data_IF_792402314396
#
_entry.id   IF_792402314396
#
_cell.length_a   1.000
_cell.length_b   1.000
_cell.length_c   1.000
_cell.angle_alpha   90.00
_cell.angle_beta   90.00
_cell.angle_gamma   90.00
#
_symmetry.space_group_name_H-M   'P 1'
#
loop_
_entity.id
_entity.type
_entity.pdbx_description
1 polymer ?
#
# COMPACT_ATOMS: atom_id res chain seq x y z
N UNK A 1 5.90 -32.15 37.47
CA UNK A 1 5.26 -32.21 36.60
C UNK A 1 4.31 -33.11 36.42
N UNK A 2 2.69 -32.92 36.12
CA UNK A 2 1.82 -33.98 36.51
C UNK A 2 1.72 -35.15 35.83
N UNK A 3 1.20 -36.58 35.78
CA UNK A 3 1.83 -37.40 35.01
C UNK A 3 0.99 -37.29 33.88
N UNK A 4 -0.28 -36.60 33.76
CA UNK A 4 -1.26 -36.48 32.48
C UNK A 4 -0.33 -35.53 31.47
N UNK A 5 0.69 -34.79 32.10
CA UNK A 5 1.14 -33.65 30.71
C UNK A 5 2.09 -34.78 30.15
N UNK A 6 2.81 -35.62 30.81
CA UNK A 6 3.88 -37.03 30.22
C UNK A 6 2.94 -37.78 29.51
N UNK A 7 2.06 -38.13 29.75
CA UNK A 7 1.13 -39.24 28.88
C UNK A 7 0.74 -38.62 27.61
N UNK A 8 0.60 -37.32 27.96
CA UNK A 8 0.01 -36.35 26.60
C UNK A 8 0.86 -35.97 25.62
N UNK A 9 2.23 -35.53 26.33
CA UNK A 9 3.42 -34.74 25.61
C UNK A 9 3.91 -36.33 24.57
N UNK A 10 3.54 -37.73 25.29
CA UNK A 10 4.00 -39.00 25.01
C UNK A 10 3.42 -39.35 23.53
N UNK A 11 1.78 -38.90 23.58
CA UNK A 11 1.00 -39.54 22.59
C UNK A 11 1.01 -38.45 21.26
N UNK A 12 0.88 -36.72 21.98
CA UNK A 12 1.04 -35.82 20.69
C UNK A 12 2.35 -36.04 20.39
N UNK A 13 3.64 -36.74 20.47
CA UNK A 13 5.02 -36.33 19.60
C UNK A 13 4.33 -37.63 18.87
N UNK A 14 4.49 -38.78 19.27
CA UNK A 14 3.41 -40.19 18.48
C UNK A 14 2.95 -39.69 17.17
N UNK A 15 2.08 -38.46 17.60
CA UNK A 15 1.11 -38.30 15.89
C UNK A 15 2.18 -37.59 15.53
N UNK A 16 2.97 -36.22 15.89
CA UNK A 16 3.60 -35.39 15.79
C UNK A 16 5.16 -35.75 14.90
N UNK A 17 5.45 -37.00 14.50
CA UNK A 17 6.75 -37.58 14.00
C UNK A 17 6.11 -38.06 12.35
N UNK A 18 4.67 -37.75 11.86
CA UNK A 18 4.21 -37.97 11.11
C UNK A 18 4.09 -37.27 9.85
N UNK A 19 4.38 -37.32 8.74
CA UNK A 19 4.34 -36.29 7.72
C UNK A 19 2.99 -36.05 7.59
N UNK A 20 2.38 -37.05 7.79
CA UNK A 20 0.78 -36.48 7.60
C UNK A 20 0.05 -35.59 8.36
N UNK A 21 0.35 -35.84 9.66
CA UNK A 21 0.02 -35.10 10.29
C UNK A 21 0.55 -33.54 10.09
N UNK A 22 1.35 -32.92 9.99
CA UNK A 22 1.85 -31.54 9.10
C UNK A 22 0.74 -31.19 8.32
N UNK A 23 0.98 -32.70 6.89
CA UNK A 23 0.01 -31.93 5.68
C UNK A 23 -1.30 -32.13 6.22
N UNK A 24 -2.07 -32.22 6.94
CA UNK A 24 -3.42 -32.47 7.18
C UNK A 24 -3.59 -30.83 7.78
N UNK A 25 -2.70 -30.38 9.32
CA UNK A 25 -2.77 -29.44 9.80
C UNK A 25 -2.20 -28.11 9.12
N UNK A 26 -1.88 -28.15 8.41
CA UNK A 26 -1.32 -26.98 7.28
C UNK A 26 -2.28 -26.96 5.90
N UNK A 27 -3.38 -27.96 6.10
CA UNK A 27 -3.68 -28.11 4.53
C UNK A 27 -4.81 -27.03 4.60
N UNK A 28 -5.66 -27.00 5.69
CA UNK A 28 -6.91 -26.07 5.92
C UNK A 28 -6.27 -24.78 5.48
N UNK A 29 -5.48 -24.36 6.11
CA UNK A 29 -5.07 -22.71 6.25
C UNK A 29 -3.90 -22.65 5.09
N UNK A 30 -3.66 -23.88 4.68
CA UNK A 30 -2.95 -23.66 2.77
C UNK A 30 -4.17 -22.90 1.61
N UNK A 31 -4.79 -23.92 1.87
CA UNK A 31 -6.16 -23.80 0.90
C UNK A 31 -7.32 -22.92 0.96
N UNK A 32 -7.01 -22.35 2.17
CA UNK A 32 -7.96 -21.44 2.81
C UNK A 32 -7.54 -19.96 2.02
N UNK A 33 -5.92 -19.84 2.01
CA UNK A 33 -5.29 -18.70 1.52
C UNK A 33 -5.36 -18.73 0.18
N UNK A 34 -4.80 -19.94 -0.38
CA UNK A 34 -4.69 -19.98 -1.90
C UNK A 34 -6.29 -19.62 -2.94
N UNK A 35 -7.31 -20.20 -2.34
CA UNK A 35 -9.15 -19.87 -2.70
C UNK A 35 -8.89 -18.59 -2.28
N UNK A 36 -9.00 -18.14 -1.34
CA UNK A 36 -9.01 -16.60 -1.20
C UNK A 36 -8.32 -15.55 -2.25
N UNK A 37 -7.15 -15.95 -2.13
CA UNK A 37 -6.32 -15.09 -3.35
C UNK A 37 -6.61 -15.14 -4.44
N UNK A 38 -7.70 -15.92 -5.22
CA UNK A 38 -7.99 -16.50 -6.42
C UNK A 38 -8.82 -15.18 -6.69
N UNK A 39 -9.67 -14.57 -6.42
CA UNK A 39 -10.51 -13.49 -6.62
C UNK A 39 -9.90 -12.09 -6.59
N UNK A 40 -8.93 -12.09 -5.82
CA UNK A 40 -7.98 -10.67 -5.71
C UNK A 40 -7.19 -10.91 -6.87
N UNK A 41 -6.93 -12.37 -7.39
CA UNK A 41 -6.24 -12.14 -8.72
C UNK A 41 -6.46 -12.23 -10.09
N UNK A 42 -8.28 -12.42 -10.13
CA UNK A 42 -9.59 -12.01 -11.28
C UNK A 42 -9.35 -10.67 -10.84
N UNK A 43 -9.53 -10.06 -10.20
CA UNK A 43 -10.01 -8.07 -10.37
C UNK A 43 -9.01 -7.42 -11.05
N UNK A 44 -7.44 -8.36 -11.13
CA UNK A 44 -6.74 -7.71 -12.10
C UNK A 44 -6.87 -8.20 -13.48
N UNK A 45 -7.49 -9.07 -13.60
CA UNK A 45 -8.04 -9.38 -15.28
C UNK A 45 -8.62 -9.17 -15.58
N UNK A 46 -9.50 -8.13 -14.86
CA UNK A 46 -11.06 -7.44 -15.56
C UNK A 46 -10.48 -6.58 -16.94
N UNK A 47 -10.87 -6.64 -17.79
CA UNK A 47 -10.62 -6.03 -19.15
C UNK A 47 -11.34 -4.63 -18.97
N UNK A 48 -10.15 -3.71 -19.15
CA UNK A 48 -10.37 -2.58 -19.07
C UNK A 48 -11.36 -2.20 -20.16
N UNK A 49 -12.75 -1.74 -19.47
CA UNK A 49 -13.51 -0.86 -20.21
C UNK A 49 -13.37 0.62 -20.55
N UNK A 50 -13.53 0.38 -21.74
CA UNK A 50 -12.63 1.81 -22.88
C UNK A 50 -14.05 2.63 -22.80
N UNK A 51 -14.26 3.61 -22.15
CA UNK A 51 -15.53 4.48 -21.81
C UNK A 51 -14.91 5.56 -22.66
N UNK A 52 -15.59 6.16 -23.78
CA UNK A 52 -15.12 8.17 -24.45
C UNK A 52 -16.05 8.94 -23.79
N UNK A 53 -15.67 9.68 -22.95
CA UNK A 53 -16.21 10.47 -22.25
C UNK A 53 -16.46 12.01 -23.40
N UNK A 54 -17.87 12.25 -23.40
CA UNK A 54 -17.60 13.74 -24.96
C UNK A 54 -18.16 14.63 -23.70
N UNK A 55 -17.61 15.48 -23.94
CA UNK A 55 -17.68 17.15 -23.21
C UNK A 55 -18.03 17.99 -23.86
N UNK A 56 -18.99 18.65 -24.03
CA UNK A 56 -19.95 19.70 -24.89
C UNK A 56 -19.40 21.05 -24.78
N UNK A 57 -18.76 21.09 -23.57
CA UNK A 57 -18.64 22.39 -23.09
C UNK A 57 -17.32 22.99 -23.57
N UNK A 58 -17.55 24.37 -23.55
CA UNK A 58 -15.80 25.41 -24.06
C UNK A 58 -14.60 24.94 -23.48
N UNK A 59 -14.09 25.01 -24.62
CA UNK A 59 -12.22 24.73 -24.44
C UNK A 59 -11.94 25.54 -23.19
N UNK A 60 -11.56 24.64 -22.16
CA UNK A 60 -11.05 25.42 -20.70
C UNK A 60 -11.86 25.39 -19.69
N UNK A 61 -13.29 24.55 -19.92
CA UNK A 61 -14.23 24.42 -19.15
C UNK A 61 -14.49 23.03 -18.66
N UNK A 62 -15.81 22.61 -17.83
CA UNK A 62 -16.42 21.63 -17.72
C UNK A 62 -15.62 20.29 -17.19
N UNK A 63 -15.64 19.32 -17.42
CA UNK A 63 -14.61 18.19 -17.07
C UNK A 63 -13.32 18.32 -17.53
N UNK A 64 -13.34 18.70 -18.57
CA UNK A 64 -11.75 19.04 -18.99
C UNK A 64 -10.97 19.94 -18.24
N UNK A 65 -10.93 21.20 -17.80
CA UNK A 65 -10.78 22.28 -16.84
C UNK A 65 -10.43 21.63 -14.99
N UNK A 66 -11.65 20.74 -14.44
CA UNK A 66 -11.99 19.74 -13.34
C UNK A 66 -11.00 18.51 -13.15
N UNK A 67 -10.25 17.69 -14.41
CA UNK A 67 -9.25 16.91 -14.60
C UNK A 67 -8.25 17.24 -14.99
N UNK A 68 -7.88 18.72 -15.35
CA UNK A 68 -6.56 19.29 -15.18
C UNK A 68 -6.36 20.08 -14.00
N UNK A 69 -7.51 20.31 -12.95
CA UNK A 69 -6.76 21.16 -11.90
C UNK A 69 -6.91 19.42 -11.13
N UNK A 70 -7.55 18.27 -11.15
CA UNK A 70 -7.29 17.27 -10.07
C UNK A 70 -5.27 16.76 -10.39
N UNK A 71 -5.34 16.64 -11.76
CA UNK A 71 -4.03 16.34 -12.55
C UNK A 71 -3.15 17.35 -11.63
N UNK A 72 -3.34 18.88 -12.13
CA UNK A 72 -2.05 19.17 -11.07
C UNK A 72 -1.98 19.64 -9.65
N UNK A 73 -3.62 19.21 -8.79
CA UNK A 73 -3.20 18.75 -7.56
C UNK A 73 -2.72 17.41 -7.28
N UNK A 74 -2.84 16.26 -7.91
CA UNK A 74 -1.99 15.33 -7.67
C UNK A 74 -0.44 15.12 -8.09
N UNK A 75 -0.12 15.90 -9.16
CA UNK A 75 1.51 16.29 -9.48
C UNK A 75 1.70 17.14 -7.85
N UNK A 76 1.28 18.36 -7.43
CA UNK A 76 1.31 18.54 -6.25
C UNK A 76 2.05 17.74 -5.19
N UNK A 77 0.61 17.10 -5.19
CA UNK A 77 0.78 16.33 -3.38
C UNK A 77 2.08 15.42 -3.87
N UNK A 78 2.52 14.71 -5.11
CA UNK A 78 3.66 13.74 -5.45
C UNK A 78 4.92 14.78 -5.57
N UNK A 79 4.91 15.65 -5.68
CA UNK A 79 6.03 16.81 -5.74
C UNK A 79 6.72 16.94 -4.08
N UNK A 80 5.79 17.51 -3.36
CA UNK A 80 5.41 17.76 -2.24
C UNK A 80 6.24 16.08 -1.07
N UNK A 81 5.75 15.36 -1.74
CA UNK A 81 5.85 13.67 -1.09
C UNK A 81 7.40 13.76 -1.05
N UNK A 82 7.58 13.40 -2.50
CA UNK A 82 9.18 13.66 -3.10
C UNK A 82 10.33 14.53 -2.54
N UNK A 83 9.91 15.73 -1.76
CA UNK A 83 10.95 16.95 -1.43
C UNK A 83 11.19 16.81 0.13
N UNK A 84 9.72 15.81 0.26
CA UNK A 84 10.13 15.26 2.10
C UNK A 84 11.06 14.25 1.77
N UNK A 85 10.79 13.46 0.92
CA UNK A 85 11.48 12.39 0.94
C UNK A 85 13.55 12.40 0.82
N UNK A 86 13.23 13.90 -0.20
CA UNK A 86 14.94 14.18 -0.28
C UNK A 86 15.58 14.55 0.90
N UNK A 87 14.99 14.61 2.10
CA UNK A 87 15.33 15.88 2.66
C UNK A 87 15.81 14.69 3.99
N UNK A 88 14.81 13.39 4.13
CA UNK A 88 14.83 12.59 5.78
C UNK A 88 16.25 11.62 5.54
N UNK A 89 17.16 11.76 4.60
CA UNK A 89 18.69 11.10 4.92
C UNK A 89 19.32 12.36 5.10
N UNK A 90 19.63 13.40 5.24
CA UNK A 90 20.17 14.46 5.43
C UNK A 90 19.49 14.89 7.31
N UNK A 91 18.31 14.69 7.42
CA UNK A 91 17.78 16.04 8.43
C UNK A 91 16.65 15.07 9.30
N UNK A 92 16.56 13.76 8.40
CA UNK A 92 15.73 12.74 9.77
C UNK A 92 13.94 12.87 9.51
N UNK A 93 13.35 12.75 9.90
CA UNK A 93 11.95 12.09 9.84
C UNK A 93 11.75 14.22 10.18
N UNK A 94 12.17 14.60 11.21
CA UNK A 94 11.77 15.99 11.52
C UNK A 94 12.31 17.05 10.09
N UNK A 95 13.57 16.87 9.69
CA UNK A 95 13.67 17.71 8.44
C UNK A 95 12.67 17.26 7.62
N UNK A 96 12.12 16.40 7.17
CA UNK A 96 11.53 16.15 6.25
C UNK A 96 10.25 16.74 6.39
N UNK A 97 9.54 16.36 7.84
CA UNK A 97 8.38 17.08 7.99
C UNK A 97 8.35 18.75 8.09
N UNK A 98 9.31 19.39 8.23
CA UNK A 98 9.56 20.58 7.65
C UNK A 98 9.64 21.19 6.79
N UNK A 99 10.06 20.20 5.66
CA UNK A 99 10.17 20.84 3.89
C UNK A 99 9.09 20.11 3.54
N UNK A 100 7.68 19.48 3.88
CA UNK A 100 6.36 19.06 3.93
C UNK A 100 5.78 20.33 4.04
N UNK A 101 5.86 21.01 5.70
CA UNK A 101 5.59 21.84 6.35
C UNK A 101 5.57 23.49 5.11
N UNK A 102 6.51 23.30 4.65
CA UNK A 102 7.28 24.84 3.90
C UNK A 102 6.43 24.56 2.26
N UNK A 103 6.67 23.46 2.30
CA UNK A 103 5.73 22.85 0.66
C UNK A 103 4.50 22.94 0.51
N UNK A 104 3.50 22.59 1.41
CA UNK A 104 2.46 22.69 1.79
C UNK A 104 2.03 24.63 2.10
N UNK A 105 2.55 25.30 2.44
CA UNK A 105 1.97 26.54 3.05
C UNK A 105 2.64 27.59 1.95
N UNK A 106 4.03 26.76 1.21
CA UNK A 106 4.18 28.28 -0.06
C UNK A 106 4.65 27.57 -1.54
N UNK A 107 4.22 26.49 -1.19
CA UNK A 107 4.14 25.60 -2.76
C UNK A 107 5.58 25.06 -3.13
N UNK A 108 5.63 24.44 -4.10
CA UNK A 108 6.93 23.35 -4.33
C UNK A 108 8.54 24.89 -4.07
N UNK A 109 8.45 25.64 -4.45
CA UNK A 109 9.59 26.52 -4.34
C UNK A 109 9.89 26.92 -2.49
N UNK A 110 9.25 26.84 -2.14
CA UNK A 110 9.32 27.06 -0.58
C UNK A 110 9.95 26.16 -0.11
N UNK A 111 9.55 24.61 -0.30
CA UNK A 111 10.22 23.19 0.04
C UNK A 111 11.06 23.40 -0.58
N UNK A 112 11.77 23.09 -1.78
CA UNK A 112 12.79 23.05 -2.05
C UNK A 112 13.64 24.37 -1.38
N UNK A 113 13.57 25.56 -1.29
CA UNK A 113 14.26 26.54 0.00
C UNK A 113 14.48 25.89 1.21
N UNK A 114 13.64 25.13 1.90
CA UNK A 114 13.66 24.19 2.76
C UNK A 114 14.54 23.04 3.01
N UNK A 115 14.52 22.44 2.01
CA UNK A 115 15.62 21.63 1.64
C UNK A 115 16.64 21.80 1.71
N UNK A 116 17.16 23.27 1.32
CA UNK A 116 18.75 23.53 0.94
C UNK A 116 18.86 23.71 2.16
N UNK A 117 18.63 24.25 3.66
CA UNK A 117 18.86 24.46 4.49
C UNK A 117 19.22 22.90 5.25
#
# INVERSE_FOLDING_TARGET
MSRILLIARREFLAYAKTVGFWLSLLAFPLFAVLGGAIPMLMKHAEPVREAVIVDETPAGSGLAAAVRQALETERGRADIAALRMAAVPESGTAGGDRVREAAEKGGFDAGLEALKK
#
